data_IF_333845908100
#
_entry.id   IF_333845908100
#
_cell.length_a   1.000
_cell.length_b   1.000
_cell.length_c   1.000
_cell.angle_alpha   90.00
_cell.angle_beta   90.00
_cell.angle_gamma   90.00
#
_symmetry.space_group_name_H-M   'P 1'
#
loop_
_entity.id
_entity.type
_entity.pdbx_description
1 polymer ?
#
# COMPACT_ATOMS: atom_id res chain seq x y z
N UNK A 1 -18.05 -10.42 -0.83
CA UNK A 1 -18.44 -10.53 0.73
C UNK A 1 -20.03 -9.84 0.62
N UNK A 2 -21.02 -10.38 1.46
CA UNK A 2 -21.84 -9.04 1.21
C UNK A 2 -22.71 -9.25 2.62
N UNK A 3 -22.92 -8.06 3.15
CA UNK A 3 -23.29 -7.33 4.63
C UNK A 3 -24.86 -7.25 4.58
N UNK A 4 -25.68 -7.62 5.37
CA UNK A 4 -26.88 -6.94 5.06
C UNK A 4 -27.15 -6.07 6.80
N UNK A 5 -27.79 -5.02 6.53
CA UNK A 5 -27.38 -3.65 7.48
C UNK A 5 -29.11 -3.75 7.91
N UNK A 6 -29.94 -3.22 8.60
CA UNK A 6 -30.90 -2.46 8.80
C UNK A 6 -30.89 -1.35 8.82
N UNK A 7 -29.74 -0.46 8.91
CA UNK A 7 -30.02 0.57 9.52
C UNK A 7 -28.97 1.29 8.40
N UNK A 8 -29.66 2.21 7.39
CA UNK A 8 -29.08 3.23 6.19
C UNK A 8 -28.34 3.94 7.11
N UNK A 9 -28.15 4.67 8.12
CA UNK A 9 -27.50 6.28 8.28
C UNK A 9 -26.21 5.23 8.79
N UNK A 10 -25.90 4.29 9.36
CA UNK A 10 -24.67 3.40 9.91
C UNK A 10 -24.14 2.72 8.71
N UNK A 11 -24.63 2.11 8.08
CA UNK A 11 -24.34 1.48 6.75
C UNK A 11 -23.34 2.78 5.49
N UNK A 12 -23.83 3.56 5.29
CA UNK A 12 -23.74 4.62 4.62
C UNK A 12 -22.23 5.31 5.49
N UNK A 13 -22.61 5.31 6.73
CA UNK A 13 -21.23 5.52 7.21
C UNK A 13 -19.96 4.19 7.71
N UNK A 14 -20.31 3.25 7.90
CA UNK A 14 -19.69 2.06 7.64
C UNK A 14 -18.55 2.46 6.38
N UNK A 15 -19.73 2.22 5.26
CA UNK A 15 -19.05 2.19 3.71
C UNK A 15 -17.90 2.94 3.54
N UNK A 16 -18.28 4.53 3.88
CA UNK A 16 -17.56 5.56 3.51
C UNK A 16 -15.81 5.43 4.68
N UNK A 17 -16.16 4.97 5.88
CA UNK A 17 -14.90 4.32 6.67
C UNK A 17 -14.31 3.64 5.94
N UNK A 18 -14.86 2.36 5.63
CA UNK A 18 -13.95 1.31 4.92
C UNK A 18 -12.96 2.07 3.55
N UNK A 19 -14.07 2.82 2.74
CA UNK A 19 -13.02 3.70 1.56
C UNK A 19 -12.55 4.59 1.86
N UNK A 20 -12.25 5.25 2.85
CA UNK A 20 -11.81 6.24 3.62
C UNK A 20 -10.13 5.70 4.04
N UNK A 21 -10.47 4.47 4.31
CA UNK A 21 -8.97 3.53 5.18
C UNK A 21 -8.44 2.11 3.89
N UNK A 22 -9.27 2.11 3.04
CA UNK A 22 -8.91 0.78 2.20
C UNK A 22 -8.68 1.21 0.65
N UNK A 23 -9.42 2.83 0.65
CA UNK A 23 -9.49 3.18 -0.97
C UNK A 23 -10.53 2.27 -1.65
N UNK A 24 -10.17 2.54 -3.16
CA UNK A 24 -11.35 1.76 -4.16
C UNK A 24 -12.59 2.80 -4.30
N UNK A 25 -13.44 2.31 -5.17
CA UNK A 25 -14.89 3.31 -5.51
C UNK A 25 -15.96 2.50 -4.99
N UNK A 26 -16.79 3.39 -4.79
CA UNK A 26 -18.32 3.51 -4.02
C UNK A 26 -19.43 3.82 -5.49
N UNK A 27 -20.53 2.61 -5.16
CA UNK A 27 -21.31 2.82 -5.93
C UNK A 27 -22.57 2.10 -5.21
N UNK A 28 -24.01 3.46 -5.26
CA UNK A 28 -24.80 3.53 -4.13
C UNK A 28 -26.05 3.44 -5.47
N UNK A 29 -27.09 2.15 -5.13
CA UNK A 29 -28.39 1.85 -5.70
C UNK A 29 -29.39 2.18 -4.81
N UNK A 30 -30.44 2.15 -5.26
CA UNK A 30 -31.60 2.21 -4.21
C UNK A 30 -32.92 1.53 -4.84
N UNK A 31 -33.61 0.42 -4.42
CA UNK A 31 -34.23 -0.06 -5.09
C UNK A 31 -36.22 0.02 -4.07
N UNK A 32 -37.08 0.76 -4.48
CA UNK A 32 -38.51 0.45 -3.94
C UNK A 32 -38.96 -0.86 -3.74
N UNK A 33 -38.60 -1.15 -1.96
CA UNK A 33 -38.69 -2.57 -1.28
C UNK A 33 -40.24 -2.70 -1.05
N UNK A 34 -41.26 -1.99 -1.20
CA UNK A 34 -42.49 -2.03 -0.85
C UNK A 34 -42.86 -0.38 0.60
N UNK A 35 -44.32 -0.43 0.49
CA UNK A 35 -45.20 0.15 1.11
C UNK A 35 -45.39 -0.05 3.17
N UNK A 36 -44.90 0.62 4.17
CA UNK A 36 -45.40 0.76 5.16
C UNK A 36 -45.89 1.78 5.82
N UNK A 37 -47.02 1.50 6.47
CA UNK A 37 -47.45 2.40 7.44
C UNK A 37 -48.12 3.81 6.62
N UNK A 38 -47.92 3.93 4.60
CA UNK A 38 -48.48 4.79 3.90
C UNK A 38 -46.73 5.66 3.49
N UNK A 39 -45.36 5.10 4.04
CA UNK A 39 -44.27 5.75 4.00
C UNK A 39 -43.55 4.27 2.60
N UNK A 40 -43.43 4.80 1.23
CA UNK A 40 -42.47 3.90 0.39
C UNK A 40 -41.08 3.84 1.40
N UNK A 41 -41.11 2.30 1.32
CA UNK A 41 -39.50 1.66 1.60
C UNK A 41 -38.82 1.65 0.68
N UNK A 42 -37.50 1.88 0.90
CA UNK A 42 -36.14 1.50 0.09
C UNK A 42 -35.08 0.89 0.72
N UNK A 43 -34.83 -0.23 -0.39
CA UNK A 43 -33.68 -1.55 0.07
C UNK A 43 -32.51 -0.31 -0.87
N UNK A 44 -31.49 -0.15 0.23
CA UNK A 44 -29.91 0.51 -0.16
C UNK A 44 -29.73 -0.55 -0.69
N UNK A 45 -28.56 -0.45 -1.44
CA UNK A 45 -27.05 -1.20 -1.71
C UNK A 45 -25.76 -0.33 -2.39
N UNK A 46 -25.30 -1.22 -1.20
CA UNK A 46 -23.33 -0.10 -1.43
C UNK A 46 -22.80 -1.50 -2.33
N UNK A 47 -21.95 -0.79 -3.04
CA UNK A 47 -21.14 -1.76 -3.61
C UNK A 47 -19.62 -1.06 -3.50
N UNK A 48 -18.68 -1.73 -2.11
CA UNK A 48 -17.43 -0.86 -2.47
C UNK A 48 -16.30 -1.98 -3.28
N UNK A 49 -15.82 -1.39 -4.67
CA UNK A 49 -14.86 -2.08 -4.99
C UNK A 49 -13.84 -1.93 -4.49
N UNK A 50 -12.78 -2.57 -4.02
CA UNK A 50 -11.58 -2.59 -3.20
C UNK A 50 -10.75 -2.41 -4.30
N UNK A 51 -9.47 -1.95 -4.38
CA UNK A 51 -8.25 -1.93 -5.57
C UNK A 51 -7.39 -3.27 -5.35
N UNK A 52 -7.14 -3.74 -6.67
CA UNK A 52 -6.17 -4.78 -6.57
C UNK A 52 -4.67 -4.36 -5.58
N UNK A 53 -4.53 -3.33 -5.06
CA UNK A 53 -3.12 -2.73 -4.00
C UNK A 53 -4.13 -2.54 -3.08
N UNK A 54 -2.99 -2.67 -2.01
CA UNK A 54 -3.37 -2.17 -0.66
C UNK A 54 -1.94 -1.29 0.05
N UNK A 55 -1.88 -0.68 1.41
CA UNK A 55 -0.91 -0.06 1.82
C UNK A 55 -0.10 -1.69 2.39
N UNK A 56 1.27 -1.87 2.15
CA UNK A 56 2.73 -2.25 2.37
C UNK A 56 3.01 -2.88 0.83
N UNK A 57 2.65 -3.09 -0.10
CA UNK A 57 2.62 -3.89 -1.32
C UNK A 57 3.54 -2.84 -1.83
N UNK A 58 4.60 -3.33 -2.65
CA UNK A 58 4.99 -3.23 -3.41
C UNK A 58 4.86 -3.22 -5.02
N UNK A 59 4.77 -1.96 -5.85
CA UNK A 59 4.60 -1.88 -7.05
C UNK A 59 5.46 -1.64 -8.36
N UNK A 60 5.35 -1.84 -9.46
CA UNK A 60 6.46 -1.26 -9.98
C UNK A 60 6.55 -0.01 -11.36
N UNK A 61 7.00 0.77 -11.64
CA UNK A 61 6.72 1.25 -13.01
C UNK A 61 8.09 1.34 -14.06
N UNK A 62 8.04 0.31 -14.81
CA UNK A 62 9.10 -0.23 -15.58
C UNK A 62 10.40 -0.58 -14.47
N UNK A 63 11.18 -0.08 -14.60
CA UNK A 63 12.72 -0.31 -13.37
C UNK A 63 12.48 0.23 -12.28
N UNK A 64 11.42 0.65 -12.04
CA UNK A 64 11.10 1.95 -10.89
C UNK A 64 10.53 1.17 -9.70
N UNK A 65 11.04 0.60 -8.54
CA UNK A 65 9.85 0.00 -7.00
C UNK A 65 9.49 0.93 -6.29
N UNK A 66 8.42 1.02 -6.21
CA UNK A 66 7.73 1.62 -5.40
C UNK A 66 7.51 1.23 -4.18
N UNK A 67 7.15 1.78 -2.90
CA UNK A 67 5.99 0.99 -1.85
C UNK A 67 4.29 1.99 -1.72
N UNK A 68 3.73 1.04 -1.54
CA UNK A 68 2.28 1.64 -0.99
C UNK A 68 2.59 2.34 0.36
N UNK A 69 3.03 3.39 0.49
CA UNK A 69 3.08 3.48 1.96
C UNK A 69 1.49 4.10 2.66
N UNK A 70 0.64 4.66 1.98
CA UNK A 70 -0.59 4.88 2.88
C UNK A 70 -1.94 5.47 1.39
N UNK A 71 -3.04 4.41 1.86
CA UNK A 71 -4.46 5.08 0.69
C UNK A 71 -4.98 5.91 1.66
N UNK A 72 -5.53 7.01 1.17
CA UNK A 72 -6.62 7.67 2.12
C UNK A 72 -7.44 8.48 0.93
N UNK A 73 -8.83 7.77 0.63
CA UNK A 73 -9.83 8.02 -0.42
C UNK A 73 -9.35 7.47 -1.62
N UNK A 74 -9.32 8.91 -2.62
CA UNK A 74 -8.64 8.41 -4.02
C UNK A 74 -7.31 8.60 -3.87
N UNK A 75 -6.50 9.28 -2.85
CA UNK A 75 -5.41 9.38 -3.14
C UNK A 75 -4.43 8.47 -2.46
N UNK A 76 -3.09 7.44 -2.99
CA UNK A 76 -1.99 7.03 -2.79
C UNK A 76 -0.60 7.53 -2.85
N UNK A 77 -0.39 7.53 -1.38
CA UNK A 77 0.95 7.68 -1.63
C UNK A 77 1.94 6.47 -1.64
N UNK A 78 2.97 7.03 -2.39
CA UNK A 78 4.40 6.37 -3.00
C UNK A 78 5.55 6.57 -1.89
N UNK A 79 6.29 5.58 -1.59
CA UNK A 79 7.44 5.73 -1.76
C UNK A 79 8.53 4.98 -2.73
N UNK A 80 9.38 5.88 -3.57
CA UNK A 80 10.55 5.63 -4.13
C UNK A 80 11.83 5.06 -3.95
N UNK A 81 11.67 3.70 -4.06
CA UNK A 81 12.97 2.62 -2.99
C UNK A 81 14.31 2.80 -3.60
N UNK A 82 14.57 3.55 -4.66
CA UNK A 82 15.92 3.97 -5.17
C UNK A 82 15.98 5.42 -3.96
N UNK A 83 15.53 6.84 -3.87
CA UNK A 83 15.41 7.40 -3.49
C UNK A 83 14.90 7.88 -2.00
N UNK A 84 13.85 7.23 -1.77
CA UNK A 84 13.20 6.86 -0.61
C UNK A 84 12.13 8.67 -0.61
N UNK A 85 12.09 8.80 -1.80
CA UNK A 85 11.59 10.60 -1.65
C UNK A 85 9.99 9.94 -1.91
N UNK A 86 8.84 10.83 -1.66
CA UNK A 86 7.45 10.36 -1.42
C UNK A 86 6.69 11.23 -2.15
N UNK A 87 5.75 10.40 -2.88
CA UNK A 87 5.04 11.07 -4.32
C UNK A 87 3.56 10.51 -3.72
N UNK A 88 2.66 11.38 -3.68
CA UNK A 88 1.28 11.35 -3.66
C UNK A 88 0.87 11.47 -5.16
N UNK A 89 0.00 10.54 -5.73
CA UNK A 89 -1.03 10.01 -7.01
C UNK A 89 -2.41 10.10 -6.83
N UNK A 90 -2.94 10.10 -7.66
CA UNK A 90 -4.63 9.68 -7.82
C UNK A 90 -4.49 8.30 -8.26
N UNK A 91 -5.59 7.26 -7.33
CA UNK A 91 -5.94 6.04 -7.42
C UNK A 91 -6.36 5.75 -8.82
N UNK A 92 -6.42 6.25 -9.86
CA UNK A 92 -6.65 6.02 -11.40
C UNK A 92 -4.62 5.76 -11.92
N UNK A 93 -3.69 6.66 -11.21
CA UNK A 93 -2.94 6.66 -12.22
C UNK A 93 -2.14 4.98 -11.44
N UNK A 94 -2.53 4.40 -10.57
CA UNK A 94 -2.02 3.14 -9.94
C UNK A 94 -2.37 2.14 -11.45
N UNK A 95 -3.47 2.02 -11.77
CA UNK A 95 -3.26 1.15 -12.92
C UNK A 95 -2.76 1.14 -14.06
N UNK A 96 -1.46 1.74 -14.20
CA UNK A 96 -0.22 2.03 -14.74
C UNK A 96 1.24 0.94 -14.42
N UNK A 97 0.79 1.16 -13.04
CA UNK A 97 1.79 -0.23 -12.42
C UNK A 97 1.12 -1.69 -12.00
N UNK A 98 2.69 -2.29 -11.85
CA UNK A 98 2.27 -3.55 -11.68
C UNK A 98 2.62 -4.39 -10.72
N UNK A 99 2.11 -4.96 -9.96
CA UNK A 99 2.08 -6.03 -9.05
C UNK A 99 3.25 -6.41 -8.86
N UNK A 100 4.58 -5.75 -7.55
CA UNK A 100 5.57 -6.85 -7.48
C UNK A 100 5.40 -7.93 -6.36
N UNK A 101 4.44 -7.19 -5.23
CA UNK A 101 4.86 -8.53 -3.68
C UNK A 101 4.27 -7.19 -2.60
N UNK A 102 3.95 -7.58 -1.37
CA UNK A 102 3.69 -7.27 -0.42
C UNK A 102 5.12 -7.63 0.94
N UNK A 103 4.43 -7.39 2.13
CA UNK A 103 5.51 -7.55 2.87
C UNK A 103 6.13 -8.71 3.02
N UNK A 104 5.49 -9.29 2.77
CA UNK A 104 5.87 -11.01 2.47
C UNK A 104 7.45 -11.02 2.00
N UNK A 105 7.95 -10.32 0.75
CA UNK A 105 8.93 -10.02 0.02
C UNK A 105 10.05 -9.64 0.79
N UNK A 106 9.43 -8.77 2.01
CA UNK A 106 11.17 -8.17 2.87
C UNK A 106 11.68 -9.58 3.14
N UNK A 107 12.75 -8.91 3.79
CA UNK A 107 13.82 -10.38 4.28
C UNK A 107 14.78 -9.56 5.08
N UNK A 108 15.41 -9.75 6.40
CA UNK A 108 15.90 -9.28 7.43
C UNK A 108 17.28 -9.46 6.94
N UNK A 109 18.30 -8.53 6.55
CA UNK A 109 19.82 -8.65 6.45
C UNK A 109 20.46 -8.15 7.57
N UNK A 110 21.72 -8.17 7.73
CA UNK A 110 22.77 -7.76 8.55
C UNK A 110 23.39 -6.65 8.12
N UNK A 111 24.02 -5.57 8.86
CA UNK A 111 24.54 -4.22 7.91
C UNK A 111 25.94 -5.12 9.12
N UNK A 112 26.67 -4.87 7.78
CA UNK A 112 28.47 -5.17 8.12
C UNK A 112 29.09 -4.36 7.96
N UNK A 113 29.02 -2.95 7.65
CA UNK A 113 29.32 -1.19 7.48
C UNK A 113 28.92 -0.85 7.01
N UNK A 114 28.86 0.73 7.30
CA UNK A 114 28.03 1.88 6.54
C UNK A 114 29.18 2.74 6.24
N UNK A 115 28.50 3.48 4.79
CA UNK A 115 29.39 4.84 4.78
C UNK A 115 28.01 5.83 4.60
N UNK A 116 28.25 7.10 4.47
CA UNK A 116 27.31 8.09 4.44
C UNK A 116 26.44 7.79 2.78
N UNK A 117 26.22 7.26 2.34
CA UNK A 117 25.90 7.34 0.90
C UNK A 117 25.58 5.41 0.36
N UNK A 118 26.65 4.69 1.37
CA UNK A 118 26.54 3.01 1.17
C UNK A 118 26.06 2.27 2.48
N UNK A 119 25.48 0.90 2.22
CA UNK A 119 25.65 0.05 2.89
C UNK A 119 26.36 -0.98 2.84
N UNK A 120 27.07 -1.46 3.50
CA UNK A 120 27.48 -3.55 2.95
C UNK A 120 26.15 -4.00 4.15
N UNK A 121 25.47 -5.09 3.55
CA UNK A 121 25.06 -5.89 3.83
C UNK A 121 25.23 -7.65 3.66
N UNK A 122 25.10 -8.02 4.64
CA UNK A 122 25.27 -10.04 4.44
C UNK A 122 23.43 -10.17 3.47
N UNK A 123 24.11 -10.54 2.43
CA UNK A 123 22.33 -11.17 1.46
C UNK A 123 22.45 -12.20 2.21
N UNK A 124 20.88 -12.41 2.30
CA UNK A 124 20.43 -13.54 3.11
C UNK A 124 20.37 -14.85 2.36
N UNK A 125 19.91 -14.74 1.49
CA UNK A 125 20.13 -16.33 0.34
C UNK A 125 20.97 -16.29 -0.15
N UNK A 126 22.23 -15.96 -0.31
CA UNK A 126 23.84 -16.05 -1.03
C UNK A 126 25.02 -16.09 0.45
N UNK A 127 24.36 -15.65 1.48
CA UNK A 127 25.65 -14.83 2.45
C UNK A 127 26.84 -14.01 1.79
N UNK A 128 26.56 -13.90 0.38
CA UNK A 128 27.56 -13.05 0.60
C UNK A 128 27.48 -11.57 0.89
N UNK A 129 28.78 -11.02 0.83
CA UNK A 129 28.84 -9.56 1.44
C UNK A 129 28.81 -8.62 0.19
N UNK A 130 27.30 -7.36 0.14
CA UNK A 130 27.13 -6.62 -1.04
C UNK A 130 26.92 -5.25 -0.17
N UNK A 131 27.41 -4.21 -1.14
CA UNK A 131 26.86 -3.01 -1.04
C UNK A 131 26.08 -2.40 -1.79
N UNK A 132 25.40 -1.87 -1.19
CA UNK A 132 23.41 -1.40 -1.50
C UNK A 132 23.73 0.28 -1.08
N UNK A 133 22.98 0.95 -2.08
CA UNK A 133 22.82 2.41 -1.91
C UNK A 133 22.19 2.69 -0.65
N UNK A 134 22.42 3.50 -0.01
CA UNK A 134 21.52 4.27 0.70
C UNK A 134 21.45 6.10 0.53
N UNK A 135 19.77 5.76 0.65
CA UNK A 135 18.90 7.07 -0.05
C UNK A 135 19.44 8.31 0.94
N UNK A 136 19.07 8.20 1.77
CA UNK A 136 19.35 9.33 3.15
C UNK A 136 20.53 8.89 3.95
N UNK A 137 21.13 10.24 4.48
CA UNK A 137 22.97 9.49 5.32
C UNK A 137 22.01 9.49 6.68
N UNK A 138 21.14 8.77 7.00
CA UNK A 138 20.95 7.60 8.16
C UNK A 138 21.46 6.70 8.81
N UNK A 139 21.87 6.57 10.19
CA UNK A 139 22.51 5.72 10.59
C UNK A 139 21.77 4.70 10.88
N UNK A 140 21.92 3.11 9.84
CA UNK A 140 21.25 2.05 10.10
C UNK A 140 21.69 0.95 11.30
N UNK A 141 20.87 0.75 11.72
CA UNK A 141 20.64 -0.59 12.92
C UNK A 141 21.69 -1.59 12.69
N UNK A 142 21.82 -2.76 13.36
CA UNK A 142 22.41 -3.99 13.27
C UNK A 142 21.93 -4.85 12.51
N UNK A 143 20.63 -4.91 11.85
CA UNK A 143 20.28 -5.52 11.21
C UNK A 143 19.07 -4.39 10.50
N UNK A 144 18.58 -4.74 8.70
CA UNK A 144 17.64 -3.56 8.09
C UNK A 144 17.11 -4.23 7.18
N UNK A 145 15.54 -4.72 7.31
CA UNK A 145 14.89 -5.18 6.24
C UNK A 145 15.45 -4.51 4.63
N UNK A 146 15.30 -5.73 3.65
CA UNK A 146 15.68 -5.31 2.64
C UNK A 146 14.68 -5.75 1.48
N UNK A 147 14.63 -4.98 0.18
CA UNK A 147 13.48 -6.05 -1.03
C UNK A 147 14.55 -6.33 -1.96
N UNK A 148 14.92 -7.88 -2.12
CA UNK A 148 15.80 -7.95 -3.25
C UNK A 148 14.34 -8.15 -4.74
N UNK A 149 14.78 -7.46 -5.81
CA UNK A 149 13.93 -7.14 -6.83
C UNK A 149 14.72 -7.27 -8.29
N UNK A 150 14.33 -8.17 -9.20
CA UNK A 150 15.03 -7.88 -10.15
C UNK A 150 16.72 -8.17 -9.21
N UNK A 151 17.83 -7.74 -10.56
CA UNK A 151 19.00 -8.34 -9.61
C UNK A 151 19.77 -6.94 -9.33
N UNK A 152 18.61 -6.23 -8.05
CA UNK A 152 18.77 -5.17 -6.90
C UNK A 152 18.38 -5.32 -5.75
N UNK A 153 19.23 -4.77 -4.76
CA UNK A 153 18.76 -5.02 -3.32
C UNK A 153 18.31 -3.30 -2.84
N UNK A 154 17.23 -3.45 -2.14
CA UNK A 154 16.90 -1.69 -1.78
C UNK A 154 16.56 -1.87 -0.20
N UNK A 155 17.22 -1.14 0.44
CA UNK A 155 16.70 -1.11 1.85
C UNK A 155 15.65 -0.38 1.93
N UNK A 156 14.80 -1.11 3.28
CA UNK A 156 13.47 -0.70 3.47
C UNK A 156 13.60 0.40 4.92
N UNK A 157 12.33 1.64 4.07
CA UNK A 157 12.75 2.93 5.11
C UNK A 157 11.86 2.82 5.99
N UNK A 158 12.75 2.44 7.60
CA UNK A 158 11.65 2.39 8.79
C UNK A 158 12.11 3.29 9.34
N UNK A 159 12.23 4.54 8.97
CA UNK A 159 12.44 5.93 9.95
C UNK A 159 11.48 6.42 9.27
N UNK A 160 11.11 6.40 8.24
CA UNK A 160 10.17 6.97 7.51
C UNK A 160 8.51 6.97 7.34
N UNK A 161 8.10 5.95 7.86
CA UNK A 161 6.97 5.30 7.76
C UNK A 161 5.84 6.08 9.20
#
# INVERSE_FOLDING_TARGET
VDIYISDRGFTKKMVQTLHNKLGGTIKTTSKQSGIKDGRIQYRMTYLLRLPYYRKGDFVSKGEKLLYVKSIERRKVQLVDMDSWERKVIDDKMMDGLKMVGNYSILREAVVVSQSENEAQILDPYTFATVDVKKPHQIKLEKTIKIVKWRDRIYLFPYQDL
#
